data_IF_549107494829
#
_entry.id   IF_549107494829
#
_cell.length_a   1.000
_cell.length_b   1.000
_cell.length_c   1.000
_cell.angle_alpha   90.00
_cell.angle_beta   90.00
_cell.angle_gamma   90.00
#
_symmetry.space_group_name_H-M   'P 1'
#
loop_
_entity.id
_entity.type
_entity.pdbx_description
1 polymer ?
#
# COMPACT_ATOMS: atom_id res chain seq x y z
N UNK A 1 -7.56 9.45 -18.53
CA UNK A 1 -5.80 8.98 -18.18
C UNK A 1 -5.18 10.36 -18.13
N UNK A 2 -4.42 10.45 -16.69
CA UNK A 2 -3.55 11.72 -16.58
C UNK A 2 -2.81 11.41 -17.59
N UNK A 3 -2.43 12.06 -18.21
CA UNK A 3 -1.36 12.44 -19.14
C UNK A 3 -0.17 12.71 -18.91
N UNK A 4 -0.04 13.45 -17.76
CA UNK A 4 1.38 13.61 -16.50
C UNK A 4 1.56 12.18 -16.47
N UNK A 5 0.76 11.49 -16.16
CA UNK A 5 1.51 9.83 -15.70
C UNK A 5 1.97 8.89 -16.58
N UNK A 6 1.63 9.03 -17.61
CA UNK A 6 1.67 8.10 -19.12
C UNK A 6 2.82 9.28 -19.71
N UNK A 7 3.31 10.30 -19.15
CA UNK A 7 4.63 11.12 -19.73
C UNK A 7 5.49 11.06 -18.78
N UNK A 8 5.58 10.20 -17.73
CA UNK A 8 6.43 9.70 -16.11
C UNK A 8 6.92 8.50 -16.93
N UNK A 9 6.62 8.36 -17.97
CA UNK A 9 6.81 6.39 -18.04
C UNK A 9 5.68 5.46 -17.36
N UNK A 10 4.72 5.69 -16.87
CA UNK A 10 4.14 4.72 -16.42
C UNK A 10 3.38 3.98 -17.33
N UNK A 11 3.17 3.00 -17.60
CA UNK A 11 2.52 2.25 -18.06
C UNK A 11 1.39 0.69 -17.63
N UNK A 12 0.43 1.29 -17.97
CA UNK A 12 -1.17 0.80 -17.20
C UNK A 12 -1.31 -0.67 -17.33
N UNK A 13 -1.42 -0.94 -16.46
CA UNK A 13 -2.00 -2.52 -16.62
C UNK A 13 -3.89 -2.34 -16.48
N UNK A 14 -4.22 -3.08 -17.21
CA UNK A 14 -5.75 -3.03 -17.26
C UNK A 14 -6.39 -4.02 -16.18
N UNK A 15 -7.35 -3.49 -15.35
CA UNK A 15 -8.26 -4.61 -14.56
C UNK A 15 -8.97 -5.21 -15.43
N UNK A 16 -9.56 -5.93 -15.54
CA UNK A 16 -10.58 -7.02 -15.61
C UNK A 16 -12.13 -6.38 -14.90
N UNK A 17 -12.98 -6.79 -16.22
CA UNK A 17 -14.38 -6.16 -15.73
C UNK A 17 -14.77 -6.33 -14.40
N UNK A 18 -14.77 -7.13 -13.89
CA UNK A 18 -15.43 -7.82 -12.54
C UNK A 18 -14.42 -6.77 -11.43
N UNK A 19 -13.12 -6.52 -11.61
CA UNK A 19 -12.45 -6.03 -10.89
C UNK A 19 -13.07 -4.00 -10.78
N UNK A 20 -13.27 -4.05 -12.21
CA UNK A 20 -14.34 -1.81 -12.39
C UNK A 20 -15.54 -2.28 -11.71
N UNK A 21 -16.12 -3.50 -11.89
CA UNK A 21 -17.40 -3.64 -11.31
C UNK A 21 -17.71 -3.51 -9.75
N UNK A 22 -16.73 -4.30 -9.26
CA UNK A 22 -16.15 -4.44 -8.12
C UNK A 22 -15.72 -3.07 -7.06
N UNK A 23 -15.53 -2.32 -7.72
CA UNK A 23 -14.68 -0.82 -7.38
C UNK A 23 -15.80 0.18 -7.50
N UNK A 24 -16.77 0.30 -8.21
CA UNK A 24 -18.00 0.89 -8.79
C UNK A 24 -19.16 0.49 -8.32
N UNK A 25 -19.58 -0.69 -7.49
CA UNK A 25 -20.46 -0.97 -6.73
C UNK A 25 -20.01 -1.26 -5.49
N UNK A 26 -19.18 -2.38 -4.86
CA UNK A 26 -18.84 -3.10 -3.89
C UNK A 26 -17.79 -2.23 -2.73
N UNK A 27 -17.35 -0.76 -4.00
CA UNK A 27 -16.13 0.17 -2.75
C UNK A 27 -14.88 -0.58 -2.72
N UNK A 28 -14.48 -2.06 -3.25
CA UNK A 28 -13.06 -2.46 -3.56
C UNK A 28 -13.03 -3.57 -4.10
N UNK A 29 -12.07 -3.87 -4.53
CA UNK A 29 -11.70 -5.33 -5.23
C UNK A 29 -10.51 -5.51 -4.87
N UNK A 30 -9.82 -7.05 -5.41
CA UNK A 30 -8.67 -7.67 -4.99
C UNK A 30 -8.20 -8.03 -6.22
N UNK A 31 -6.47 -6.98 -6.45
CA UNK A 31 -5.66 -7.64 -6.67
C UNK A 31 -4.84 -8.89 -6.63
N UNK A 32 -5.19 -9.69 -7.03
CA UNK A 32 -3.83 -11.11 -7.09
C UNK A 32 -2.65 -11.04 -7.59
N UNK A 33 -1.57 -11.91 -6.52
CA UNK A 33 -0.39 -12.45 -7.40
C UNK A 33 0.31 -11.08 -8.12
N UNK A 34 -0.07 -9.73 -7.61
CA UNK A 34 0.75 -8.40 -7.47
C UNK A 34 2.23 -8.29 -7.26
N UNK A 35 2.39 -9.12 -5.55
CA UNK A 35 3.51 -8.99 -5.10
C UNK A 35 4.19 -10.15 -5.53
N UNK A 36 5.30 -10.51 -6.04
CA UNK A 36 6.64 -11.84 -6.66
C UNK A 36 6.76 -12.27 -5.25
N UNK A 37 7.13 -13.67 -5.11
CA UNK A 37 7.72 -14.34 -3.83
C UNK A 37 8.87 -13.71 -3.46
N UNK A 38 9.88 -13.42 -4.62
CA UNK A 38 11.07 -12.59 -4.31
C UNK A 38 10.89 -11.00 -3.85
N UNK A 39 9.69 -10.69 -4.10
CA UNK A 39 9.62 -8.69 -3.65
C UNK A 39 9.19 -9.19 -2.00
N UNK A 40 8.45 -9.94 -1.79
CA UNK A 40 7.52 -9.94 -0.55
C UNK A 40 8.63 -10.81 0.72
N UNK A 41 9.95 -11.61 0.31
CA UNK A 41 10.82 -11.81 0.62
C UNK A 41 11.43 -10.26 0.80
N UNK A 42 12.18 -9.44 0.05
CA UNK A 42 13.11 -8.53 0.22
C UNK A 42 11.55 -7.68 1.17
N UNK A 43 10.28 -7.41 1.16
CA UNK A 43 9.40 -6.64 1.61
C UNK A 43 9.51 -6.64 3.41
N UNK A 44 9.37 -8.08 3.51
CA UNK A 44 9.60 -8.48 4.91
C UNK A 44 11.11 -8.27 5.94
N UNK A 45 12.29 -8.87 4.65
CA UNK A 45 13.23 -8.00 5.61
C UNK A 45 13.61 -6.68 5.55
N UNK A 46 13.20 -6.08 5.09
CA UNK A 46 13.09 -4.66 5.38
C UNK A 46 12.72 -4.18 6.43
N UNK A 47 11.24 -4.69 6.42
CA UNK A 47 10.47 -4.27 7.53
C UNK A 47 10.68 -4.90 8.87
N UNK A 48 11.50 -5.91 8.56
CA UNK A 48 12.12 -6.24 10.54
C UNK A 48 13.16 -5.39 10.84
N UNK A 49 14.28 -5.17 9.70
CA UNK A 49 14.90 -4.22 9.94
C UNK A 49 14.87 -3.05 10.32
N UNK A 50 14.20 -2.53 9.92
CA UNK A 50 13.08 -1.39 10.22
C UNK A 50 12.45 -1.42 11.70
N UNK A 51 11.76 -2.67 11.83
CA UNK A 51 11.61 -2.22 13.11
C UNK A 51 12.53 -2.46 14.16
N UNK A 52 13.46 -3.39 14.39
CA UNK A 52 14.19 -3.52 14.71
C UNK A 52 15.33 -2.19 15.24
N UNK A 53 15.71 -1.19 14.15
CA UNK A 53 16.58 -0.14 13.86
C UNK A 53 14.97 1.29 14.65
N UNK A 54 14.11 1.26 14.39
CA UNK A 54 13.72 2.16 14.94
C UNK A 54 13.19 1.92 16.40
N UNK A 55 12.66 0.55 16.97
CA UNK A 55 12.50 -0.21 18.36
C UNK A 55 10.90 0.61 18.87
N UNK A 56 11.49 1.40 20.44
CA UNK A 56 10.27 2.21 20.63
C UNK A 56 9.17 3.22 20.18
N UNK A 57 10.26 4.00 18.88
CA UNK A 57 10.00 5.10 18.16
C UNK A 57 9.39 4.71 17.19
N UNK A 58 9.03 3.39 16.40
CA UNK A 58 8.17 2.91 15.36
C UNK A 58 6.93 3.03 15.34
N UNK A 59 6.57 3.89 14.47
CA UNK A 59 5.40 4.27 13.95
C UNK A 59 4.55 5.31 14.93
N UNK A 60 5.67 6.17 15.55
CA UNK A 60 4.74 7.29 16.68
C UNK A 60 4.64 8.59 15.82
N UNK A 61 4.78 8.68 14.29
CA UNK A 61 4.35 10.01 13.64
C UNK A 61 3.24 9.65 13.05
N UNK A 62 3.24 8.39 12.94
CA UNK A 62 1.28 8.02 12.54
C UNK A 62 0.29 7.04 13.77
N UNK A 63 1.10 7.31 14.99
CA UNK A 63 0.26 6.70 15.90
C UNK A 63 0.58 5.10 15.74
N UNK A 64 0.59 5.01 17.35
CA UNK A 64 0.79 3.49 17.68
C UNK A 64 -0.06 2.65 18.59
N UNK A 65 0.02 1.60 17.58
CA UNK A 65 -1.35 0.68 18.54
C UNK A 65 -0.94 -0.42 19.29
N UNK A 66 -1.81 -0.65 20.16
CA UNK A 66 -1.36 -2.16 20.91
C UNK A 66 -1.70 -3.28 20.41
N UNK A 67 -0.55 -3.97 20.49
CA UNK A 67 -0.34 -4.90 19.57
C UNK A 67 -0.34 -5.58 17.90
N UNK A 68 0.29 -4.51 17.63
CA UNK A 68 0.49 -4.51 16.34
C UNK A 68 1.67 -3.21 15.97
N UNK A 69 2.90 -4.24 15.72
CA UNK A 69 3.96 -3.32 14.91
C UNK A 69 3.76 -2.56 14.03
N UNK A 70 4.03 -1.02 14.09
CA UNK A 70 3.99 -0.15 13.22
C UNK A 70 5.30 0.35 12.62
N UNK A 71 5.21 0.75 11.35
CA UNK A 71 6.01 1.50 10.82
C UNK A 71 5.08 2.28 9.93
N UNK A 72 6.52 3.76 10.09
CA UNK A 72 5.17 4.52 9.19
C UNK A 72 6.52 5.77 8.12
N UNK A 73 5.81 6.15 7.20
CA UNK A 73 6.92 7.08 6.24
C UNK A 73 7.98 6.09 5.36
N UNK A 74 7.43 4.84 5.25
CA UNK A 74 7.76 3.79 4.54
C UNK A 74 8.37 4.42 3.17
N UNK A 75 7.77 5.82 2.15
CA UNK A 75 8.21 6.06 1.07
C UNK A 75 9.56 6.50 1.27
N UNK A 76 10.27 6.90 2.44
CA UNK A 76 11.37 7.60 2.89
C UNK A 76 11.99 6.14 3.07
N UNK A 77 12.21 5.71 3.48
CA UNK A 77 12.53 4.05 4.24
C UNK A 77 13.10 2.75 3.24
N UNK A 78 13.22 2.78 2.15
CA UNK A 78 14.33 2.20 1.18
C UNK A 78 13.38 2.13 -0.08
N UNK A 79 13.54 1.99 -1.08
CA UNK A 79 13.12 1.39 -2.53
C UNK A 79 12.48 -0.01 -2.77
N UNK A 80 12.69 -0.86 -1.97
CA UNK A 80 12.33 -1.48 -1.73
C UNK A 80 10.25 -1.60 -2.05
N UNK A 81 10.27 -0.30 -0.99
CA UNK A 81 8.44 -0.05 -0.62
C UNK A 81 8.22 0.98 -1.93
N UNK A 82 8.91 1.72 -3.17
CA UNK A 82 8.33 2.09 -4.21
C UNK A 82 7.18 1.65 -4.89
N UNK A 83 7.92 0.42 -5.05
CA UNK A 83 6.89 -0.77 -5.94
C UNK A 83 5.32 -1.19 -5.54
N UNK A 84 5.28 -0.63 -4.08
CA UNK A 84 3.96 -0.64 -3.29
C UNK A 84 3.30 -0.10 -4.10
N UNK A 85 3.38 1.41 -3.92
CA UNK A 85 2.44 2.93 -4.41
C UNK A 85 2.71 3.03 -6.05
N UNK A 86 4.00 2.61 -6.74
CA UNK A 86 3.75 2.45 -8.07
C UNK A 86 2.99 1.38 -8.56
N UNK A 87 2.79 0.67 -7.93
CA UNK A 87 2.01 -0.94 -8.86
C UNK A 87 1.11 -0.47 -10.01
N UNK A 88 1.18 -0.76 -11.38
CA UNK A 88 0.62 -0.92 -12.24
C UNK A 88 -1.34 -0.83 -12.10
N UNK A 89 -1.45 -2.19 -11.92
CA UNK A 89 -3.04 -1.96 -11.35
C UNK A 89 -3.35 -1.39 -10.49
N UNK A 90 -2.62 -0.69 -9.14
CA UNK A 90 -2.91 0.14 -8.64
C UNK A 90 -3.28 1.28 -8.90
N UNK A 91 -2.15 1.76 -9.54
CA UNK A 91 -2.11 3.36 -10.24
C UNK A 91 -3.86 3.28 -11.40
N UNK A 92 -3.68 2.51 -11.84
CA UNK A 92 -5.43 1.98 -12.70
C UNK A 92 -6.61 2.34 -12.25
N UNK A 93 -6.35 1.58 -10.86
CA UNK A 93 -7.67 1.21 -10.03
C UNK A 93 -7.58 2.79 -9.71
N UNK A 94 -6.82 3.37 -8.91
CA UNK A 94 -6.90 4.76 -8.51
C UNK A 94 -7.43 5.55 -9.39
N UNK A 95 -7.09 5.57 -10.39
CA UNK A 95 -7.18 6.43 -11.94
C UNK A 95 -8.63 6.30 -12.16
N UNK A 96 -8.98 5.20 -11.93
CA UNK A 96 -10.20 5.36 -12.27
C UNK A 96 -11.11 5.57 -11.50
N UNK A 97 -10.99 5.05 -10.34
CA UNK A 97 -12.05 6.18 -8.99
C UNK A 97 -12.04 7.55 -8.74
N UNK A 98 -10.49 8.20 -8.97
CA UNK A 98 -10.70 9.37 -8.74
C UNK A 98 -11.29 10.36 -10.30
N UNK A 99 -10.60 10.06 -10.75
CA UNK A 99 -11.10 10.68 -12.66
C UNK A 99 -10.13 12.01 -12.42
N UNK A 100 -9.16 12.51 -11.78
CA UNK A 100 -8.35 13.65 -11.24
C UNK A 100 -7.15 12.99 -10.92
N UNK A 101 -6.01 14.29 -10.93
CA UNK A 101 -5.00 14.78 -10.68
C UNK A 101 -4.59 13.78 -9.55
N UNK A 102 -4.25 13.34 -8.34
CA UNK A 102 -3.84 12.38 -7.09
C UNK A 102 -2.64 12.52 -6.81
N UNK A 103 -2.21 12.49 -5.69
CA UNK A 103 -1.32 12.27 -4.91
C UNK A 103 -1.04 11.46 -3.59
N UNK A 104 0.38 10.63 -3.60
CA UNK A 104 0.53 9.71 -2.18
C UNK A 104 -0.07 11.06 -1.28
N UNK A 105 -0.92 10.01 -0.41
CA UNK A 105 -1.00 10.64 0.84
C UNK A 105 0.46 10.31 1.80
N UNK A 106 0.12 8.78 2.41
CA UNK A 106 1.94 8.55 2.82
C UNK A 106 1.45 6.81 2.43
N UNK A 107 2.20 6.03 3.21
CA UNK A 107 2.82 4.30 2.91
C UNK A 107 3.27 4.46 4.49
N UNK A 108 2.04 3.05 5.04
CA UNK A 108 2.58 3.01 6.71
C UNK A 108 2.49 1.22 6.48
N UNK A 109 3.70 0.70 7.76
CA UNK A 109 3.62 -0.66 7.62
C UNK A 109 2.47 -1.23 8.52
N UNK A 110 1.84 -2.25 9.28
CA UNK A 110 0.63 -3.04 9.53
C UNK A 110 1.16 -4.02 9.65
N UNK A 111 1.59 -4.31 11.07
CA UNK A 111 1.87 -5.74 10.76
C UNK A 111 1.18 -6.82 12.86
N UNK A 112 -0.04 -7.01 12.82
CA UNK A 112 -0.46 -7.21 13.75
C UNK A 112 0.06 -8.51 14.39
N UNK A 113 0.39 -8.69 15.45
CA UNK A 113 0.19 -9.54 16.45
C UNK A 113 -0.38 -10.37 16.62
N UNK A 114 0.01 -12.13 16.60
CA UNK A 114 -1.00 -13.26 17.06
C UNK A 114 -2.21 -12.76 18.01
N UNK A 115 -3.37 -12.87 17.78
CA UNK A 115 -4.34 -12.56 18.77
C UNK A 115 -4.24 -11.11 18.96
N UNK A 116 -3.82 -10.43 18.55
CA UNK A 116 -4.28 -8.65 18.66
C UNK A 116 -4.17 -7.64 17.29
N UNK A 117 -5.11 -6.90 17.02
CA UNK A 117 -5.02 -6.19 15.76
C UNK A 117 -6.53 -6.00 15.09
N UNK A 118 -7.45 -6.61 15.91
CA UNK A 118 -8.88 -6.57 15.99
C UNK A 118 -9.47 -5.01 16.07
N UNK A 119 -9.94 -5.00 14.75
CA UNK A 119 -10.73 -3.09 14.73
C UNK A 119 -11.85 -3.26 14.53
N UNK A 120 -12.73 -2.26 15.47
CA UNK A 120 -14.00 -1.77 15.63
C UNK A 120 -14.05 -1.51 13.62
N UNK A 121 -15.74 -2.01 13.00
CA UNK A 121 -15.92 -1.26 11.66
C UNK A 121 -15.81 0.15 11.84
N UNK A 122 -15.16 0.76 10.97
CA UNK A 122 -14.71 2.17 10.50
C UNK A 122 -14.82 2.24 9.20
N UNK A 123 -14.61 3.61 8.70
CA UNK A 123 -14.16 4.14 7.59
C UNK A 123 -12.57 4.67 7.47
N UNK A 124 -11.99 4.49 6.60
CA UNK A 124 -10.55 5.23 6.50
C UNK A 124 -10.86 7.11 6.58
#
# INVERSE_FOLDING_TARGET
MDETLLQQGFTPQSLSSTQYYELDENGFTILENIITPAWLDRLRQAFEELVEQEGEKAGVEAGQMKGVRRLADLVNKGEVFDAVYLQPALLTAVLHIFQRPFKLSSLNGHDPLPNDGLQPLHSD
#
